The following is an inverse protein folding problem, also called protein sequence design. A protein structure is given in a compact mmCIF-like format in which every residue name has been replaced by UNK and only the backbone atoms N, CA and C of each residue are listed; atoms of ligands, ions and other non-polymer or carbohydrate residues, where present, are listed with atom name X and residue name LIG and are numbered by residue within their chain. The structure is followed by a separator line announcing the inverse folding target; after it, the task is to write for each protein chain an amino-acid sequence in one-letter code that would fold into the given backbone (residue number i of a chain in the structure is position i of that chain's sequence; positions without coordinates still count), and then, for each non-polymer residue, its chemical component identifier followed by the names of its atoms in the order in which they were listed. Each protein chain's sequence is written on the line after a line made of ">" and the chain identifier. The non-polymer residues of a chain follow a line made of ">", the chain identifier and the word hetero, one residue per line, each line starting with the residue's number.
data_IF_328517192894
#
_entry.id   IF_328517192894
#
_cell.length_a   1.000
_cell.length_b   1.000
_cell.length_c   1.000
_cell.angle_alpha   90.00
_cell.angle_beta   90.00
_cell.angle_gamma   90.00
#
_symmetry.space_group_name_H-M   'P 1'
#
loop_
_entity.id
_entity.type
_entity.pdbx_description
1 polymer ?
#
# COMPACT_ATOMS: atom_id res chain seq x y z
N UNK A 1 14.44 -5.61 1.75
CA UNK A 1 14.42 -6.68 1.80
C UNK A 1 12.50 -6.82 1.71
N UNK A 2 12.27 -7.71 0.74
CA UNK A 2 10.66 -7.67 -0.42
C UNK A 2 9.60 -8.05 0.79
N UNK A 3 8.36 -7.54 0.61
CA UNK A 3 7.66 -7.91 1.69
C UNK A 3 5.97 -8.38 0.73
N UNK A 4 6.46 -8.49 -0.59
CA UNK A 4 5.86 -9.12 -1.39
C UNK A 4 5.27 -10.58 -1.28
N UNK A 5 3.76 -11.40 -1.15
CA UNK A 5 3.62 -12.34 -1.07
C UNK A 5 2.30 -12.87 -0.51
N UNK A 6 1.99 -13.32 0.22
CA UNK A 6 0.56 -13.00 1.18
C UNK A 6 0.59 -12.93 2.44
N UNK A 7 -0.95 -12.10 2.10
CA UNK A 7 -0.81 -11.03 3.27
C UNK A 7 -2.41 -11.37 3.89
N UNK A 8 -2.83 -10.98 4.87
CA UNK A 8 -4.40 -11.66 5.57
C UNK A 8 -5.17 -10.20 4.74
N UNK A 9 -6.27 -10.82 4.55
CA UNK A 9 -6.97 -9.54 3.78
C UNK A 9 -8.65 -9.42 4.29
N UNK A 10 -9.29 -8.28 4.56
CA UNK A 10 -10.56 -8.19 4.51
C UNK A 10 -11.52 -7.05 3.95
N UNK A 11 -12.49 -7.26 3.86
CA UNK A 11 -13.46 -6.32 3.20
C UNK A 11 -13.77 -4.76 4.01
N UNK A 12 -14.26 -3.67 4.14
CA UNK A 12 -14.90 -3.12 5.02
C UNK A 12 -15.61 -2.16 4.48
N UNK A 13 -17.00 -2.71 3.76
CA UNK A 13 -17.61 -1.90 2.98
C UNK A 13 -18.43 -1.00 3.33
N UNK A 14 -18.82 -1.18 4.75
CA UNK A 14 -19.26 -0.21 5.66
C UNK A 14 -18.72 1.01 6.02
N UNK A 15 -17.28 0.66 6.26
CA UNK A 15 -16.54 1.96 6.46
C UNK A 15 -16.38 1.82 8.02
N UNK A 16 -16.13 0.77 8.73
CA UNK A 16 -16.85 1.32 10.51
C UNK A 16 -15.06 0.49 10.82
N UNK A 17 -14.03 0.28 10.29
CA UNK A 17 -13.21 -0.87 10.83
C UNK A 17 -12.13 0.35 11.09
N UNK A 18 -12.33 1.46 11.42
CA UNK A 18 -11.43 2.44 12.13
C UNK A 18 -11.61 2.67 13.35
N UNK A 19 -13.34 3.19 13.34
CA UNK A 19 -14.21 3.40 14.93
C UNK A 19 -14.03 2.36 15.80
N UNK A 20 -13.78 0.70 15.03
CA UNK A 20 -13.78 -0.25 15.66
C UNK A 20 -12.14 -1.01 15.56
N UNK A 21 -11.17 -0.10 15.56
CA UNK A 21 -9.81 -0.15 15.53
C UNK A 21 -9.68 -1.67 15.09
N UNK A 22 -9.47 -1.77 13.98
CA UNK A 22 -9.35 -3.34 12.93
C UNK A 22 -7.79 -3.27 12.98
N UNK A 23 -6.53 -2.31 12.50
CA UNK A 23 -5.28 -2.21 12.46
C UNK A 23 -4.95 -3.15 13.83
N UNK A 24 -5.70 -3.35 15.12
CA UNK A 24 -5.28 -4.33 16.67
C UNK A 24 -5.86 -5.85 16.80
N UNK A 25 -6.74 -5.88 15.10
CA UNK A 25 -7.68 -7.00 15.36
C UNK A 25 -7.13 -7.86 13.97
N UNK A 26 -6.12 -9.19 14.54
CA UNK A 26 -5.64 -10.05 13.65
C UNK A 26 -6.76 -10.73 13.17
N UNK A 27 -8.30 -11.37 13.67
CA UNK A 27 -9.36 -11.97 13.69
C UNK A 27 -9.98 -11.65 12.56
N UNK A 28 -10.29 -10.25 12.15
CA UNK A 28 -10.46 -9.62 11.11
C UNK A 28 -10.41 -10.36 9.76
N UNK A 29 -9.25 -10.81 9.78
CA UNK A 29 -8.30 -10.62 8.28
C UNK A 29 -8.74 -12.13 8.13
N UNK A 30 -9.79 -12.84 7.56
CA UNK A 30 -10.27 -13.99 7.24
C UNK A 30 -9.60 -14.81 6.24
N UNK A 31 -9.23 -13.79 5.21
CA UNK A 31 -8.91 -14.15 3.71
C UNK A 31 -7.27 -13.96 3.83
N UNK A 32 -7.10 -14.19 2.52
CA UNK A 32 -5.53 -13.96 2.36
C UNK A 32 -5.65 -13.53 0.48
N UNK A 33 -4.73 -12.82 0.44
CA UNK A 33 -4.14 -12.25 -0.67
C UNK A 33 -2.88 -12.19 -0.91
N UNK A 34 -2.46 -12.23 -2.77
CA UNK A 34 -1.04 -12.16 -2.92
C UNK A 34 -1.05 -11.10 -3.39
N UNK A 35 0.11 -10.20 -2.64
CA UNK A 35 0.46 -8.87 -2.63
C UNK A 35 1.85 -9.09 -3.86
N UNK A 36 1.93 -8.12 -4.82
CA UNK A 36 1.35 -6.81 -5.48
C UNK A 36 -0.23 -7.12 -6.46
N UNK A 37 -0.51 -8.41 -6.11
CA UNK A 37 -1.79 -8.22 -7.11
C UNK A 37 -2.87 -7.49 -6.91
N UNK A 38 -3.37 -6.71 -7.55
CA UNK A 38 -4.79 -6.20 -6.79
C UNK A 38 -6.39 -7.29 -6.69
N UNK A 39 -6.87 -7.04 -5.71
CA UNK A 39 -7.93 -8.31 -5.71
C UNK A 39 -9.07 -8.46 -6.82
N UNK A 40 -8.68 -7.91 -7.77
CA UNK A 40 -9.22 -8.07 -9.08
C UNK A 40 -9.09 -8.72 -9.57
N UNK A 41 -7.04 -9.33 -9.44
CA UNK A 41 -6.95 -10.04 -10.16
C UNK A 41 -6.54 -11.63 -10.32
N UNK A 42 -6.51 -12.60 -11.10
CA UNK A 42 -6.60 -14.12 -10.91
C UNK A 42 -5.37 -14.17 -9.85
N UNK A 43 -4.09 -13.84 -10.34
CA UNK A 43 -3.06 -13.93 -9.43
C UNK A 43 -3.16 -13.53 -8.03
N UNK A 44 -3.97 -12.61 -7.94
CA UNK A 44 -3.94 -12.34 -6.07
C UNK A 44 -4.07 -13.66 -5.22
N UNK A 45 -5.12 -14.68 -5.90
CA UNK A 45 -6.13 -15.60 -5.44
C UNK A 45 -7.57 -15.51 -5.06
N UNK A 46 -7.83 -13.91 -5.26
CA UNK A 46 -9.20 -13.60 -5.11
C UNK A 46 -10.03 -14.13 -6.36
N UNK A 47 -9.58 -12.46 -7.24
CA UNK A 47 -10.21 -12.63 -8.68
C UNK A 47 -11.99 -11.92 -8.03
N UNK A 48 -11.69 -10.86 -7.26
CA UNK A 48 -12.91 -10.24 -7.21
C UNK A 48 -13.17 -9.09 -7.67
N UNK A 49 -14.10 -8.83 -8.62
CA UNK A 49 -14.26 -7.47 -9.23
C UNK A 49 -15.36 -6.66 -8.60
N UNK A 50 -16.16 -6.81 -7.71
CA UNK A 50 -17.31 -6.35 -6.92
C UNK A 50 -16.46 -4.97 -6.61
N UNK A 51 -17.09 -3.92 -6.11
CA UNK A 51 -17.15 -3.07 -5.39
C UNK A 51 -17.01 -3.26 -3.81
N UNK A 52 -15.63 -2.77 -3.82
CA UNK A 52 -15.15 -2.52 -1.88
C UNK A 52 -14.28 -1.60 -1.77
N UNK A 53 -14.89 -0.42 -1.37
CA UNK A 53 -14.64 0.91 -1.40
C UNK A 53 -13.50 0.98 -0.25
N UNK A 54 -13.44 0.32 0.95
CA UNK A 54 -12.48 -0.21 1.85
C UNK A 54 -12.06 -1.55 2.40
N UNK A 55 -10.40 -1.69 2.04
CA UNK A 55 -10.25 -3.17 2.25
C UNK A 55 -8.78 -2.82 3.12
N UNK A 56 -8.90 -3.86 3.63
CA UNK A 56 -7.61 -3.97 5.19
C UNK A 56 -6.80 -5.26 4.21
N UNK A 57 -5.28 -4.70 4.68
CA UNK A 57 -4.56 -5.62 4.53
C UNK A 57 -3.24 -5.65 5.49
N UNK A 58 -2.99 -7.37 6.20
CA UNK A 58 -1.81 -7.32 7.35
C UNK A 58 -1.08 -8.52 6.99
N UNK A 59 0.30 -7.92 7.68
CA UNK A 59 1.20 -8.68 7.25
C UNK A 59 1.89 -8.55 8.45
N UNK A 60 2.76 -9.77 8.94
CA UNK A 60 3.89 -10.22 9.80
C UNK A 60 5.33 -10.39 9.44
N UNK A 61 6.35 -9.77 9.75
CA UNK A 61 7.57 -9.32 9.23
C UNK A 61 8.58 -9.71 10.20
N UNK A 62 9.60 -10.44 9.84
CA UNK A 62 10.40 -9.82 10.39
C UNK A 62 11.81 -9.08 9.89
N UNK A 63 12.24 -7.97 10.92
CA UNK A 63 13.13 -6.59 10.33
C UNK A 63 14.32 -7.13 10.03
N UNK A 64 14.75 -6.37 9.08
CA UNK A 64 16.75 -6.48 8.89
C UNK A 64 16.57 -5.86 9.91
N UNK A 65 18.34 -6.08 10.81
CA UNK A 65 18.97 -5.19 11.49
C UNK A 65 19.03 -3.53 11.26
N UNK A 66 17.91 -3.15 12.28
CA UNK A 66 18.96 -1.04 12.06
C UNK A 66 19.41 -1.11 13.41
N UNK A 67 20.75 -0.65 12.93
CA UNK A 67 21.63 0.24 13.71
C UNK A 67 21.11 1.25 14.33
N UNK A 68 21.88 1.91 15.69
CA UNK A 68 22.24 3.21 15.67
C UNK A 68 22.70 4.32 14.63
N UNK A 69 21.53 4.93 14.42
CA UNK A 69 21.66 6.23 12.92
C UNK A 69 21.66 5.67 12.09
N UNK A 70 20.48 4.73 11.78
CA UNK A 70 19.95 4.19 10.59
C UNK A 70 18.44 4.41 10.74
N UNK A 71 17.18 4.70 9.80
CA UNK A 71 16.24 4.20 9.75
C UNK A 71 15.55 3.16 8.66
N UNK A 72 14.66 3.24 8.99
CA UNK A 72 13.91 1.95 8.01
C UNK A 72 12.96 2.44 7.40
N UNK A 73 12.59 2.59 6.29
CA UNK A 73 11.56 2.85 5.32
C UNK A 73 10.80 1.78 5.21
N UNK A 74 9.93 1.94 4.84
CA UNK A 74 8.19 1.11 4.34
C UNK A 74 8.35 1.81 3.24
N UNK A 75 8.52 0.73 1.82
CA UNK A 75 8.19 1.48 0.55
C UNK A 75 6.75 0.39 0.21
N UNK A 76 5.81 1.32 -0.78
CA UNK A 76 4.96 1.50 -1.58
C UNK A 76 5.38 1.75 -2.89
N UNK A 77 5.43 1.06 -3.99
CA UNK A 77 5.37 1.38 -5.25
C UNK A 77 4.14 2.21 -5.79
N UNK A 78 3.19 1.77 -5.41
CA UNK A 78 1.41 1.94 -5.57
C UNK A 78 0.42 1.42 -4.84
N UNK A 79 -0.43 2.28 -3.93
CA UNK A 79 -1.87 1.71 -3.37
C UNK A 79 -2.92 2.63 -4.03
N UNK A 80 -3.59 1.96 -4.34
CA UNK A 80 -5.03 3.00 -4.92
C UNK A 80 -6.14 2.46 -4.28
N UNK A 81 -6.81 3.70 -3.98
CA UNK A 81 -6.06 5.40 -3.62
C UNK A 81 -5.72 6.02 -2.44
N UNK A 82 -6.47 6.00 -1.44
CA UNK A 82 -5.83 6.84 -0.33
C UNK A 82 -4.84 5.38 0.55
N UNK A 83 -4.64 5.26 1.51
CA UNK A 83 -3.58 4.40 2.25
C UNK A 83 -3.82 4.98 3.56
N UNK A 84 -4.22 4.21 4.81
CA UNK A 84 -3.31 4.20 5.89
C UNK A 84 -2.51 3.52 6.37
N UNK A 85 -1.38 3.75 6.76
CA UNK A 85 -0.73 2.76 7.28
C UNK A 85 -0.29 2.65 8.81
N UNK A 86 -0.27 1.06 9.47
CA UNK A 86 0.09 1.08 10.80
C UNK A 86 0.93 0.05 10.68
N UNK A 87 1.97 0.02 11.88
CA UNK A 87 2.98 -0.56 12.35
C UNK A 87 2.92 -0.87 14.07
N UNK A 88 2.82 -2.23 14.31
CA UNK A 88 2.61 -2.41 15.78
C UNK A 88 1.72 -1.98 16.44
N UNK A 89 0.79 -0.87 15.57
CA UNK A 89 -0.86 -0.60 15.76
C UNK A 89 -0.68 0.69 16.22
N UNK A 90 0.48 1.30 15.80
CA UNK A 90 0.89 2.85 15.90
C UNK A 90 0.43 3.02 14.19
N UNK A 91 -0.13 4.53 14.13
CA UNK A 91 -0.10 4.89 12.72
C UNK A 91 1.19 5.75 12.48
N UNK A 92 1.57 4.57 11.14
CA UNK A 92 2.38 5.55 10.93
C UNK A 92 3.07 6.57 9.64
N UNK A 93 1.94 6.77 8.64
CA UNK A 93 1.52 7.68 7.90
C UNK A 93 0.37 7.50 6.64
N UNK A 94 0.15 8.20 5.76
CA UNK A 94 -1.40 8.13 5.31
C UNK A 94 -0.55 8.48 3.58
N UNK A 95 -1.30 8.62 2.42
CA UNK A 95 -0.86 8.78 1.42
C UNK A 95 -2.30 8.82 0.15
N UNK A 96 -1.82 9.34 -0.27
CA UNK A 96 -3.26 9.50 -1.61
C UNK A 96 -2.27 9.65 -2.94
N UNK A 97 -3.25 8.92 -3.77
CA UNK A 97 -2.26 9.18 -5.36
C UNK A 97 -2.31 7.25 -5.38
N UNK A 98 -3.51 7.03 -6.00
CA UNK A 98 -3.07 5.45 -6.74
C UNK A 98 -2.08 4.84 -7.34
N UNK A 99 -0.85 5.65 -8.48
CA UNK A 99 -0.43 5.39 -9.16
C UNK A 99 1.15 5.99 -8.94
N UNK A 100 1.33 6.63 -7.28
CA UNK A 100 2.67 7.10 -7.64
C UNK A 100 3.02 6.59 -6.21
N UNK A 101 4.82 6.22 -6.46
CA UNK A 101 5.10 5.41 -4.90
C UNK A 101 5.25 6.49 -3.85
N UNK A 102 5.27 5.79 -2.73
CA UNK A 102 5.51 6.57 -1.14
C UNK A 102 6.42 5.72 -0.41
N UNK A 103 6.72 6.37 0.58
CA UNK A 103 7.55 5.99 1.26
C UNK A 103 7.79 6.57 3.19
N UNK A 104 7.36 5.73 4.30
CA UNK A 104 7.47 6.18 5.47
C UNK A 104 8.58 5.50 6.42
N UNK A 105 8.90 6.37 7.32
CA UNK A 105 9.85 6.16 8.54
C UNK A 105 9.12 5.24 9.30
N UNK A 106 9.46 4.29 9.34
CA UNK A 106 9.00 2.86 10.70
C UNK A 106 9.61 3.00 11.54
N UNK A 107 10.58 3.36 11.57
CA UNK A 107 11.75 3.31 12.64
C UNK A 107 11.52 3.44 14.16
N UNK A 108 10.53 4.21 14.49
CA UNK A 108 10.24 4.69 15.83
C UNK A 108 9.25 3.73 16.32
N UNK A 109 8.18 2.95 15.15
CA UNK A 109 7.10 1.67 15.61
C UNK A 109 7.58 0.92 15.93
N UNK A 110 9.04 0.37 15.41
CA UNK A 110 9.65 -1.14 15.92
C UNK A 110 9.17 -1.46 16.98
N UNK A 111 9.32 -3.16 17.78
CA UNK A 111 9.48 -3.72 19.11
C UNK A 111 10.21 -4.69 18.57
N UNK A 112 10.43 -5.83 20.17
CA UNK A 112 10.95 -6.39 19.59
C UNK A 112 10.69 -7.78 19.05
N UNK A 113 11.19 -8.70 18.11
CA UNK A 113 10.86 -9.36 17.59
C UNK A 113 10.28 -9.24 16.18
N UNK A 114 8.81 -10.14 15.64
CA UNK A 114 8.55 -10.07 14.69
C UNK A 114 7.37 -8.76 14.62
N UNK A 115 7.61 -8.25 13.74
CA UNK A 115 6.49 -6.93 13.65
C UNK A 115 5.25 -7.24 12.52
N UNK A 116 4.35 -6.66 12.72
CA UNK A 116 3.08 -6.71 12.06
C UNK A 116 2.68 -5.46 11.70
N UNK A 117 2.75 -5.16 9.83
CA UNK A 117 1.92 -3.61 9.49
C UNK A 117 0.46 -4.21 8.87
N UNK A 118 -0.02 -3.29 9.38
CA UNK A 118 -1.22 -3.39 8.50
C UNK A 118 -1.87 -1.70 7.62
N UNK A 119 -2.56 -1.93 6.42
CA UNK A 119 -2.75 -0.98 5.33
C UNK A 119 -4.27 -1.27 5.31
N UNK A 120 -4.82 0.18 5.39
CA UNK A 120 -6.15 0.55 5.09
C UNK A 120 -6.20 1.21 3.83
N UNK A 121 -6.82 0.42 2.56
CA UNK A 121 -7.00 1.19 1.02
C UNK A 121 -8.68 1.36 0.95
N UNK A 122 -8.75 2.97 0.64
CA UNK A 122 -9.60 3.25 0.45
C UNK A 122 -9.83 3.66 -1.09
N UNK A 123 -11.07 3.13 -1.84
CA UNK A 123 -11.24 3.96 -3.07
C UNK A 123 -12.54 3.56 -3.19
N UNK A 124 -13.24 5.03 -3.23
CA UNK A 124 -14.19 5.22 -3.69
C UNK A 124 -14.79 5.51 -4.81
N UNK A 125 -15.65 4.15 -5.24
CA UNK A 125 -16.05 3.80 -7.06
C UNK A 125 -16.68 4.84 -7.76
N UNK A 126 -17.46 5.60 -7.05
CA UNK A 126 -18.49 6.44 -7.36
C UNK A 126 -18.39 7.59 -6.97
N UNK A 127 -17.50 7.99 -6.64
CA UNK A 127 -16.90 9.25 -6.22
C UNK A 127 -16.22 10.29 -7.30
N UNK A 128 -16.92 10.95 -8.14
CA UNK A 128 -16.75 11.89 -9.22
C UNK A 128 -15.36 12.57 -8.85
N UNK A 129 -15.20 13.09 -7.81
CA UNK A 129 -13.96 13.82 -7.68
C UNK A 129 -12.48 13.37 -7.64
N UNK A 130 -12.65 11.81 -7.09
CA UNK A 130 -11.38 11.30 -7.28
C UNK A 130 -10.89 10.66 -8.41
N UNK A 131 -9.76 11.06 -9.01
CA UNK A 131 -8.88 10.76 -10.04
C UNK A 131 -8.70 9.16 -10.05
N UNK A 132 -9.53 8.69 -11.07
CA UNK A 132 -9.82 7.28 -11.39
C UNK A 132 -9.12 6.90 -12.72
N UNK A 133 -8.32 7.84 -13.40
CA UNK A 133 -7.19 7.52 -14.86
C UNK A 133 -8.22 7.04 -15.80
N UNK A 134 -7.96 5.63 -16.11
CA UNK A 134 -8.82 4.89 -17.08
C UNK A 134 -9.09 4.02 -16.65
N UNK A 135 -9.96 3.52 -15.58
CA UNK A 135 -10.62 3.07 -14.76
C UNK A 135 -12.14 3.32 -15.21
N UNK A 136 -12.96 2.39 -15.11
CA UNK A 136 -14.63 2.27 -15.23
C UNK A 136 -15.16 2.66 -14.16
N UNK A 137 -16.17 3.78 -14.59
CA UNK A 137 -17.32 3.41 -12.94
C UNK A 137 -17.99 2.29 -12.68
N UNK A 138 -18.36 2.02 -13.88
CA UNK A 138 -19.24 0.52 -13.36
C UNK A 138 -18.51 -0.65 -13.08
N UNK A 139 -19.31 -1.49 -11.98
CA UNK A 139 -18.81 -2.96 -11.72
C UNK A 139 -18.25 -3.83 -13.13
N UNK A 140 -19.35 -3.79 -14.00
CA UNK A 140 -18.78 -4.45 -15.49
C UNK A 140 -18.10 -3.09 -16.49
N UNK A 141 -16.50 -3.32 -17.04
CA UNK A 141 -16.24 -2.73 -17.81
C UNK A 141 -17.28 -2.33 -19.26
N UNK A 142 -17.65 -1.26 -19.57
CA UNK A 142 -18.73 -0.88 -20.49
C UNK A 142 -18.22 -0.19 -21.65
N UNK A 143 -16.96 0.70 -21.48
CA UNK A 143 -16.04 1.21 -22.44
C UNK A 143 -14.64 1.32 -22.22
N UNK A 144 -14.34 0.12 -21.58
CA UNK A 144 -12.66 -0.58 -21.89
C UNK A 144 -12.62 -1.89 -21.60
N UNK A 145 -11.97 -2.39 -22.24
CA UNK A 145 -11.48 -4.33 -21.92
C UNK A 145 -11.06 -4.72 -20.18
N UNK A 146 -10.40 -4.02 -19.53
CA UNK A 146 -9.91 -4.40 -18.49
C UNK A 146 -10.81 -3.95 -17.32
N UNK A 147 -10.55 -4.61 -16.09
CA UNK A 147 -11.08 -4.26 -14.57
C UNK A 147 -10.17 -3.08 -13.95
N UNK A 148 -10.84 -2.52 -13.09
CA UNK A 148 -10.37 -1.61 -12.16
C UNK A 148 -9.39 -2.47 -11.54
N UNK A 149 -8.43 -1.57 -10.79
CA UNK A 149 -7.30 -1.76 -10.08
C UNK A 149 -7.41 -0.85 -8.50
N UNK A 150 -7.60 -2.07 -7.78
CA UNK A 150 -7.72 -1.50 -6.42
C UNK A 150 -7.15 -1.87 -4.78
N UNK A 151 -6.46 -1.12 -4.12
CA UNK A 151 -5.78 -1.78 -3.24
C UNK A 151 -4.03 -1.86 -3.92
N UNK A 152 -3.17 -2.74 -2.95
CA UNK A 152 -1.96 -2.51 -3.06
C UNK A 152 -1.89 -3.37 -4.95
N UNK A 153 -1.22 -2.49 -5.31
CA UNK A 153 -0.85 -3.46 -7.09
C UNK A 153 0.59 -3.15 -7.95
N UNK A 154 1.37 -2.86 -6.48
CA UNK A 154 2.46 -2.48 -6.72
C UNK A 154 3.48 -3.22 -5.71
N UNK A 155 5.07 -3.26 -5.89
CA UNK A 155 5.44 -4.00 -4.64
C UNK A 155 5.78 -3.31 -3.64
N UNK A 156 5.74 -3.96 -2.32
CA UNK A 156 6.11 -3.34 -1.15
C UNK A 156 7.41 -3.66 -0.82
N UNK A 157 8.04 -3.10 -0.38
CA UNK A 157 9.41 -3.40 0.45
C UNK A 157 10.39 -2.58 1.37
N UNK A 158 10.78 -2.92 2.07
CA UNK A 158 11.98 -2.20 3.13
C UNK A 158 13.09 -2.24 2.58
N UNK A 159 13.49 -0.59 3.24
CA UNK A 159 14.71 -0.25 2.88
C UNK A 159 15.48 0.09 4.25
N UNK A 160 16.63 0.18 4.29
CA UNK A 160 17.78 0.33 6.02
C UNK A 160 18.55 1.32 5.09
N UNK A 161 18.62 2.74 5.92
CA UNK A 161 19.06 3.87 4.80
C UNK A 161 19.68 4.46 6.12
N UNK A 162 21.03 5.54 6.23
CA UNK A 162 21.58 6.13 7.21
C UNK A 162 21.02 7.24 7.57
N UNK A 163 20.90 7.57 8.71
CA UNK A 163 19.70 8.47 8.92
C UNK A 163 19.94 9.91 8.35
N UNK A 164 21.37 10.50 8.07
CA UNK A 164 21.34 11.41 6.83
C UNK A 164 21.77 10.61 5.22
N UNK A 165 20.53 10.71 4.63
CA UNK A 165 20.57 10.03 2.92
C UNK A 165 19.74 11.13 2.23
N UNK A 166 20.10 10.51 0.92
CA UNK A 166 19.66 11.02 -0.36
C UNK A 166 18.53 10.82 -0.41
N UNK A 167 16.80 11.81 -0.59
CA UNK A 167 15.96 11.41 -0.80
C UNK A 167 15.37 11.95 -2.00
N UNK A 168 15.72 12.63 -2.97
CA UNK A 168 15.67 13.44 -4.12
C UNK A 168 16.16 13.81 -5.04
N UNK A 169 16.49 13.31 -6.55
CA UNK A 169 18.20 13.91 -7.33
C UNK A 169 17.28 14.27 -8.47
N UNK A 170 17.61 15.44 -8.84
CA UNK A 170 16.55 15.92 -9.92
C UNK A 170 18.28 16.52 -11.01
N UNK A 171 18.57 16.36 -11.99
CA UNK A 171 19.02 16.11 -13.25
C UNK A 171 18.64 16.95 -14.34
N UNK A 172 19.10 17.94 -14.91
CA UNK A 172 18.55 18.60 -15.61
C UNK A 172 19.71 18.01 -17.27
N UNK A 173 19.38 17.86 -18.61
CA UNK A 173 20.74 17.73 -19.45
C UNK A 173 20.64 19.00 -20.22
N UNK A 174 21.69 19.50 -20.25
CA UNK A 174 22.32 20.49 -21.37
C UNK A 174 22.36 20.07 -22.64
N UNK A 175 21.10 20.39 -23.65
CA UNK A 175 21.69 19.46 -24.87
C UNK A 175 22.50 20.27 -26.06
N UNK A 176 22.76 21.84 -25.61
CA UNK A 176 23.53 22.13 -26.15
C UNK A 176 25.16 21.96 -26.07
N UNK A 177 25.68 21.82 -25.35
CA UNK A 177 26.92 20.81 -24.21
C UNK A 177 26.85 19.06 -24.23
N UNK A 178 26.07 18.55 -24.55
CA UNK A 178 26.10 17.11 -24.55
C UNK A 178 26.19 16.67 -23.07
N UNK A 179 25.50 17.11 -21.93
CA UNK A 179 26.04 16.32 -21.04
C UNK A 179 24.87 16.80 -19.56
N UNK A 180 25.05 15.70 -18.17
CA UNK A 180 23.76 16.01 -17.59
C UNK A 180 24.66 16.19 -16.68
#
# INVERSE_FOLDING_TARGET
>A
MDLCGSWGFAHDDGDTGIGQNWWQRPDIFDRQIVVPFPPESELSGLRETAFHPVIWYRRTFSPPRVQSGERLLLNFGAVDYAATVWVNGQCVGNHEGGHVPFSLDVTHALGEGDQVVVVRAEDQPQDVRMPRGKQDWLEAPHSIWYHRTSGIWQPVWLSVVPALHLTDLHFVPDLAHHRV
#
